data_IF_191648995745
#
_entry.id   IF_191648995745
#
_cell.length_a   1.000
_cell.length_b   1.000
_cell.length_c   1.000
_cell.angle_alpha   90.00
_cell.angle_beta   90.00
_cell.angle_gamma   90.00
#
_symmetry.space_group_name_H-M   'P 1'
#
loop_
_entity.id
_entity.type
_entity.pdbx_description
1 polymer ?
#
# COMPACT_ATOMS: atom_id res chain seq x y z
N UNK A 1 -14.39 2.41 -6.70
CA UNK A 1 -14.93 3.62 -5.96
C UNK A 1 -15.02 4.18 -7.39
N UNK A 2 -15.72 4.91 -7.75
CA UNK A 2 -16.15 6.05 -8.57
C UNK A 2 -15.74 7.35 -8.42
N UNK A 3 -14.34 7.76 -9.04
CA UNK A 3 -14.00 9.04 -8.88
C UNK A 3 -14.57 9.84 -9.03
N UNK A 4 -14.65 11.27 -8.15
CA UNK A 4 -15.51 12.42 -9.18
C UNK A 4 -14.30 13.23 -8.84
N UNK A 5 -14.00 13.58 -10.32
CA UNK A 5 -13.07 14.47 -10.50
C UNK A 5 -13.05 16.05 -9.21
N UNK A 6 -12.51 16.81 -9.31
CA UNK A 6 -12.37 17.93 -8.28
C UNK A 6 -12.41 19.21 -9.80
N UNK A 7 -12.54 19.91 -9.73
CA UNK A 7 -12.45 21.57 -10.71
C UNK A 7 -12.23 22.55 -9.78
N UNK A 8 -11.11 23.50 -9.94
CA UNK A 8 -10.86 24.43 -10.21
C UNK A 8 -11.91 25.51 -10.82
N UNK A 9 -12.66 26.15 -9.67
CA UNK A 9 -13.86 26.82 -10.48
C UNK A 9 -14.06 28.22 -9.41
N UNK A 10 -14.11 29.03 -9.98
CA UNK A 10 -14.43 30.43 -9.49
C UNK A 10 -16.10 30.43 -9.51
N UNK A 11 -16.40 29.37 -8.15
CA UNK A 11 -18.08 30.18 -7.96
C UNK A 11 -18.75 31.43 -7.46
N UNK A 12 -18.93 32.34 -8.04
CA UNK A 12 -19.96 33.18 -7.52
C UNK A 12 -20.93 32.58 -7.40
N UNK A 13 -21.65 31.97 -5.88
CA UNK A 13 -22.67 31.65 -5.33
C UNK A 13 -22.91 32.59 -4.68
N UNK A 14 -23.92 33.45 -4.92
CA UNK A 14 -24.42 34.54 -3.30
C UNK A 14 -25.03 33.48 -2.72
N UNK A 15 -24.75 33.29 -1.29
CA UNK A 15 -25.09 32.40 -0.15
C UNK A 15 -25.80 33.27 0.74
N UNK A 16 -26.89 33.14 0.95
CA UNK A 16 -27.43 33.18 2.07
C UNK A 16 -28.00 32.47 3.08
N UNK A 17 -28.36 33.38 4.04
CA UNK A 17 -28.12 32.61 5.48
C UNK A 17 -29.27 33.20 6.23
N UNK A 18 -30.45 32.28 6.61
CA UNK A 18 -31.60 32.80 6.97
C UNK A 18 -31.53 32.70 8.60
N UNK A 19 -31.85 33.55 9.19
CA UNK A 19 -31.56 34.17 11.01
C UNK A 19 -33.04 34.93 11.42
N UNK A 20 -33.98 34.14 11.80
CA UNK A 20 -35.06 34.48 12.38
C UNK A 20 -36.09 34.96 10.99
N UNK A 21 -36.05 33.97 10.10
CA UNK A 21 -37.01 34.24 9.06
C UNK A 21 -36.74 35.63 8.30
N UNK A 22 -35.67 35.82 8.26
CA UNK A 22 -34.99 36.95 7.54
C UNK A 22 -33.77 36.62 6.95
N UNK A 23 -33.42 36.85 5.22
CA UNK A 23 -32.48 36.18 5.15
C UNK A 23 -31.51 37.41 4.58
N UNK A 24 -30.21 36.96 5.19
CA UNK A 24 -29.09 37.93 4.95
C UNK A 24 -27.98 37.60 3.93
N UNK A 25 -27.70 38.07 2.40
CA UNK A 25 -27.10 38.04 1.81
C UNK A 25 -25.61 37.49 2.42
N UNK A 26 -24.79 36.53 2.09
CA UNK A 26 -23.29 36.48 2.86
C UNK A 26 -22.44 36.87 1.32
N UNK A 27 -21.77 37.75 1.69
CA UNK A 27 -20.62 37.76 0.44
C UNK A 27 -19.85 36.78 0.92
N UNK A 28 -19.19 35.73 0.21
CA UNK A 28 -18.46 35.03 0.04
C UNK A 28 -17.15 35.77 -0.17
N UNK A 29 -16.21 35.21 1.10
CA UNK A 29 -14.87 35.98 1.06
C UNK A 29 -14.09 35.34 -0.51
N UNK A 30 -13.83 36.12 -1.21
CA UNK A 30 -13.12 36.32 -2.38
C UNK A 30 -11.52 35.42 -1.83
N UNK A 31 -11.63 34.55 -1.96
CA UNK A 31 -10.06 34.18 -1.60
C UNK A 31 -8.85 34.17 -2.77
N UNK A 32 -7.97 35.32 -2.45
CA UNK A 32 -7.44 35.77 -3.79
C UNK A 32 -5.83 35.05 -3.57
N UNK A 33 -5.49 34.28 -2.45
CA UNK A 33 -4.73 33.77 -2.68
C UNK A 33 -4.53 32.47 -3.11
N UNK A 34 -3.37 32.17 -3.12
CA UNK A 34 -2.88 30.48 -3.57
C UNK A 34 -3.91 29.43 -2.35
N UNK A 35 -4.94 29.32 -2.99
CA UNK A 35 -5.57 28.16 -2.17
C UNK A 35 -5.01 26.83 -2.01
N UNK A 36 -4.29 26.19 -0.68
CA UNK A 36 -3.77 24.69 -0.66
C UNK A 36 -4.77 23.75 -1.26
N UNK A 37 -5.87 23.58 -1.21
CA UNK A 37 -7.14 22.92 -1.65
C UNK A 37 -7.49 23.46 -3.23
N UNK A 38 -6.08 23.10 -4.55
CA UNK A 38 -6.50 23.35 -5.56
C UNK A 38 -7.26 21.72 -5.87
N UNK A 39 -7.59 21.70 -7.25
CA UNK A 39 -7.92 20.80 -7.96
C UNK A 39 -7.36 19.01 -8.06
N UNK A 40 -6.08 19.88 -8.36
CA UNK A 40 -4.71 18.98 -8.35
C UNK A 40 -4.29 18.37 -6.92
N UNK A 41 -4.25 18.68 -5.98
CA UNK A 41 -4.31 18.60 -4.62
C UNK A 41 -5.60 17.86 -3.97
N UNK A 42 -6.55 17.83 -4.44
CA UNK A 42 -7.90 17.06 -4.27
C UNK A 42 -7.46 15.79 -4.82
N UNK A 43 -7.22 15.93 -5.67
CA UNK A 43 -6.91 15.00 -6.77
C UNK A 43 -5.97 13.87 -6.39
N UNK A 44 -5.30 14.25 -5.97
CA UNK A 44 -3.52 13.74 -5.24
C UNK A 44 -4.54 12.85 -4.65
N UNK A 45 -4.96 13.82 -3.12
CA UNK A 45 -5.33 13.10 -2.15
C UNK A 45 -6.30 11.84 -2.31
N UNK A 46 -7.04 12.12 -3.03
CA UNK A 46 -8.12 10.88 -3.65
C UNK A 46 -7.47 9.54 -4.33
N UNK A 47 -6.17 9.94 -4.84
CA UNK A 47 -5.69 8.84 -5.52
C UNK A 47 -4.64 8.32 -4.67
N UNK A 48 -4.05 8.87 -3.38
CA UNK A 48 -3.41 8.70 -2.01
C UNK A 48 -4.13 7.49 -1.14
N UNK A 49 -5.29 7.89 -1.29
CA UNK A 49 -6.37 7.03 -0.21
C UNK A 49 -6.74 5.86 -1.08
N UNK A 50 -7.07 6.15 -2.13
CA UNK A 50 -7.36 4.83 -2.92
C UNK A 50 -6.13 3.53 -3.26
N UNK A 51 -5.11 4.69 -3.38
CA UNK A 51 -3.85 3.52 -2.57
C UNK A 51 -3.94 3.26 -1.53
N UNK A 52 -3.94 3.40 -0.84
CA UNK A 52 -3.46 3.05 1.25
C UNK A 52 -4.99 1.78 1.07
N UNK A 53 -6.23 2.12 0.22
CA UNK A 53 -7.10 1.23 0.72
C UNK A 53 -7.07 -0.06 0.20
N UNK A 54 -6.10 -0.34 -1.00
CA UNK A 54 -6.02 -1.45 -1.92
C UNK A 54 -4.67 -1.82 -1.17
N UNK A 55 -4.85 -2.22 -0.06
CA UNK A 55 -3.70 -3.52 0.32
C UNK A 55 -4.21 -4.42 0.62
N UNK A 56 -3.18 -5.15 0.41
CA UNK A 56 -3.28 -6.85 0.25
C UNK A 56 -2.19 -7.53 0.98
N UNK A 57 -2.45 -8.08 2.03
CA UNK A 57 -1.66 -8.74 3.37
C UNK A 57 -1.83 -10.38 3.31
N UNK A 58 -0.53 -11.03 3.35
CA UNK A 58 -0.63 -12.53 3.74
C UNK A 58 0.34 -12.59 4.74
N UNK A 59 -0.17 -13.52 5.25
CA UNK A 59 0.92 -13.97 5.99
C UNK A 59 0.74 -15.41 5.66
N UNK A 60 2.22 -16.51 6.28
CA UNK A 60 1.68 -17.56 5.87
C UNK A 60 3.01 -18.27 6.79
N UNK A 61 3.13 -19.50 7.77
CA UNK A 61 4.20 -20.29 8.82
C UNK A 61 4.71 -21.19 7.30
N UNK A 62 5.90 -21.29 7.75
CA UNK A 62 6.82 -21.98 7.21
C UNK A 62 6.82 -23.05 7.57
N UNK A 63 6.63 -24.11 7.03
CA UNK A 63 6.74 -25.64 7.62
C UNK A 63 8.11 -26.35 7.13
N UNK A 64 8.87 -25.59 6.49
CA UNK A 64 9.83 -25.68 6.18
C UNK A 64 10.87 -24.67 5.04
N UNK A 65 12.19 -24.84 5.25
CA UNK A 65 13.03 -24.03 5.09
C UNK A 65 12.74 -23.74 3.47
N UNK A 66 13.12 -22.23 3.44
CA UNK A 66 12.80 -21.68 1.53
C UNK A 66 14.47 -21.82 1.59
N UNK A 67 15.55 -22.37 0.86
CA UNK A 67 16.88 -22.26 0.59
C UNK A 67 17.18 -21.15 -0.54
N UNK A 68 18.37 -20.01 0.23
CA UNK A 68 18.68 -19.27 -0.74
C UNK A 68 18.51 -19.09 -2.39
N UNK A 69 18.57 -18.41 -2.93
CA UNK A 69 18.73 -18.17 -4.29
C UNK A 69 17.37 -19.21 -5.07
N UNK A 70 16.58 -19.41 -4.40
CA UNK A 70 15.63 -19.95 -5.23
C UNK A 70 14.16 -19.47 -4.96
N UNK A 71 13.52 -19.61 -6.43
CA UNK A 71 12.06 -18.80 -6.50
C UNK A 71 11.11 -19.13 -5.30
N UNK A 72 10.60 -18.07 -5.03
CA UNK A 72 9.38 -18.20 -3.68
C UNK A 72 8.10 -17.96 -4.56
N UNK A 73 6.88 -18.45 -4.84
CA UNK A 73 5.64 -18.09 -5.02
C UNK A 73 5.19 -17.56 -3.70
N UNK A 74 4.52 -15.78 -4.43
CA UNK A 74 3.66 -15.64 -3.06
C UNK A 74 2.10 -16.27 -3.23
N UNK A 75 1.36 -16.12 -1.84
CA UNK A 75 0.55 -16.88 -1.71
C UNK A 75 -0.43 -16.24 -2.73
N UNK A 76 -1.94 -17.61 -2.71
CA UNK A 76 -3.06 -17.11 -3.82
C UNK A 76 -3.68 -15.89 -4.04
N UNK A 77 -3.02 -15.28 -5.55
CA UNK A 77 -3.64 -13.97 -6.11
C UNK A 77 -3.17 -12.61 -5.23
N UNK A 78 -2.21 -13.11 -5.13
CA UNK A 78 -1.02 -11.75 -4.64
C UNK A 78 -0.35 -11.71 -5.47
N UNK A 79 -0.57 -10.59 -6.28
CA UNK A 79 0.28 -10.00 -7.57
C UNK A 79 1.29 -8.46 -6.86
N UNK A 80 2.19 -8.32 -7.44
CA UNK A 80 3.10 -6.77 -7.53
C UNK A 80 3.55 -6.23 -8.81
N UNK A 81 3.60 -5.23 -8.80
CA UNK A 81 4.62 -4.52 -9.61
C UNK A 81 5.85 -4.60 -9.58
N UNK A 82 6.61 -4.69 -10.28
CA UNK A 82 8.71 -4.86 -10.49
C UNK A 82 9.39 -3.61 -10.79
N UNK A 83 9.68 -3.60 -9.70
CA UNK A 83 10.69 -2.34 -9.15
C UNK A 83 9.46 -0.63 -8.99
N UNK A 84 8.56 -1.34 -8.67
CA UNK A 84 7.51 0.34 -8.02
C UNK A 84 7.60 0.17 -6.51
N UNK A 85 8.03 -0.72 -6.11
CA UNK A 85 7.99 -0.69 -3.80
C UNK A 85 7.02 -1.42 -3.86
N UNK A 86 6.12 -1.91 -4.92
CA UNK A 86 4.59 -2.28 -4.19
C UNK A 86 4.14 -3.46 -3.36
N UNK A 87 5.95 -4.45 -2.90
CA UNK A 87 5.75 -5.14 -2.45
C UNK A 87 6.56 -4.90 -1.00
N UNK A 88 5.86 -5.65 -0.14
CA UNK A 88 7.54 -5.23 1.57
C UNK A 88 7.07 -6.31 1.94
N UNK A 89 7.78 -7.15 2.06
CA UNK A 89 8.31 -8.80 2.99
C UNK A 89 8.79 -8.69 4.32
N UNK A 90 8.04 -9.56 5.22
CA UNK A 90 8.46 -9.49 6.59
C UNK A 90 9.01 -11.15 6.69
N UNK A 91 9.57 -10.98 7.86
CA UNK A 91 10.39 -12.28 8.41
C UNK A 91 10.29 -12.62 9.47
N UNK A 92 9.53 -13.39 11.02
CA UNK A 92 9.04 -13.07 11.58
C UNK A 92 9.11 -11.56 12.41
N UNK A 93 8.22 -10.79 11.33
CA UNK A 93 7.96 -9.25 12.09
C UNK A 93 9.07 -8.75 11.56
N UNK A 94 10.34 -9.08 11.05
CA UNK A 94 11.79 -7.97 10.94
C UNK A 94 11.22 -7.84 9.28
N UNK A 95 10.91 -6.90 9.21
CA UNK A 95 11.02 -5.93 7.77
C UNK A 95 12.48 -6.62 6.52
N UNK A 96 11.72 -7.19 5.79
CA UNK A 96 13.08 -7.26 4.50
C UNK A 96 13.57 -6.19 3.46
N UNK A 97 14.62 -6.14 3.49
CA UNK A 97 15.44 -5.18 2.83
C UNK A 97 15.37 -5.74 0.92
N UNK A 98 14.53 -5.44 -0.03
CA UNK A 98 14.80 -5.47 -1.39
C UNK A 98 16.74 -5.11 -2.01
N UNK A 99 17.19 -6.53 -2.57
CA UNK A 99 18.28 -6.32 -3.21
C UNK A 99 19.42 -6.43 -1.96
N UNK A 100 19.00 -7.06 -0.88
CA UNK A 100 19.93 -7.89 0.14
C UNK A 100 19.37 -8.73 1.09
N UNK A 101 18.03 -9.22 1.22
CA UNK A 101 17.54 -9.69 1.75
C UNK A 101 16.52 -10.64 0.48
N UNK A 102 15.89 -10.07 -0.60
CA UNK A 102 15.56 -10.92 -1.80
C UNK A 102 15.33 -9.44 -3.00
N UNK A 103 15.06 -10.73 -3.84
CA UNK A 103 14.84 -9.55 -5.05
C UNK A 103 13.46 -9.65 -6.04
N UNK A 104 13.20 -9.44 -6.54
CA UNK A 104 12.01 -8.96 -7.07
C UNK A 104 12.39 -9.83 -8.81
N UNK A 105 11.29 -10.65 -8.74
CA UNK A 105 11.51 -11.56 -10.27
C UNK A 105 10.56 -10.87 -11.41
N UNK A 106 11.27 -10.18 -12.28
CA UNK A 106 10.63 -10.01 -13.92
C UNK A 106 10.91 -8.86 -14.20
N UNK A 107 10.67 -8.18 -14.91
CA UNK A 107 11.46 -6.95 -15.95
C UNK A 107 10.55 -5.53 -14.93
N UNK A 108 10.94 -4.56 -14.80
CA UNK A 108 10.63 -3.09 -13.66
C UNK A 108 9.16 -3.06 -14.44
N UNK A 109 8.38 -3.08 -14.39
CA UNK A 109 6.57 -2.37 -14.59
C UNK A 109 5.98 -4.11 -14.89
N UNK A 110 6.28 -4.94 -14.99
CA UNK A 110 6.15 -6.40 -15.22
C UNK A 110 5.10 -6.48 -13.74
N UNK A 111 3.86 -7.18 -13.95
CA UNK A 111 2.94 -7.86 -13.17
C UNK A 111 4.04 -9.36 -12.52
N UNK A 112 4.44 -9.70 -11.14
CA UNK A 112 4.93 -10.64 -10.67
C UNK A 112 4.26 -11.13 -9.32
N UNK A 113 4.28 -12.20 -9.20
CA UNK A 113 4.17 -12.98 -7.91
C UNK A 113 5.22 -14.01 -7.48
N UNK A 114 6.69 -13.73 -7.64
CA UNK A 114 7.30 -14.78 -7.54
C UNK A 114 8.66 -13.52 -7.32
N UNK A 115 9.31 -13.79 -6.01
CA UNK A 115 10.40 -13.28 -5.31
C UNK A 115 11.66 -14.49 -5.20
N UNK A 116 12.89 -14.00 -5.19
CA UNK A 116 13.69 -14.92 -4.52
C UNK A 116 14.80 -14.49 -3.45
N UNK A 117 14.40 -15.22 -2.25
CA UNK A 117 15.03 -14.85 -1.17
C UNK A 117 16.85 -15.29 -1.16
N UNK A 118 17.77 -14.18 -0.97
CA UNK A 118 19.37 -13.91 -0.91
C UNK A 118 19.73 -14.88 0.14
N UNK A 119 18.96 -15.13 1.21
CA UNK A 119 19.56 -15.63 2.03
C UNK A 119 18.13 -17.04 2.49
N UNK A 120 18.78 -18.28 2.74
CA UNK A 120 17.83 -18.91 3.61
C UNK A 120 17.01 -18.39 4.84
N UNK A 121 15.76 -18.78 4.84
CA UNK A 121 14.70 -18.55 5.59
C UNK A 121 13.89 -19.78 5.71
N UNK A 122 13.23 -19.85 7.56
CA UNK A 122 12.67 -20.74 7.86
C UNK A 122 13.29 -22.02 8.09
N UNK A 123 14.82 -21.82 8.97
CA UNK A 123 15.90 -22.75 9.36
C UNK A 123 16.14 -22.28 10.47
N UNK A 124 15.91 -21.42 11.51
CA UNK A 124 15.67 -21.45 13.05
C UNK A 124 15.06 -22.32 13.73
N UNK A 125 16.36 -23.01 14.29
CA UNK A 125 16.01 -24.09 15.50
C UNK A 125 15.96 -23.17 16.64
N UNK A 126 14.96 -23.11 17.30
CA UNK A 126 14.45 -22.32 18.78
C UNK A 126 13.83 -23.46 19.43
N UNK A 127 13.94 -24.90 19.21
CA UNK A 127 13.82 -26.28 20.06
C UNK A 127 14.06 -25.72 21.70
N UNK A 128 15.44 -25.16 21.58
CA UNK A 128 16.31 -25.31 22.99
C UNK A 128 16.07 -23.94 23.63
N UNK A 129 15.48 -23.37 23.34
CA UNK A 129 15.47 -21.85 23.91
C UNK A 129 14.29 -22.12 24.54
N UNK A 130 14.23 -21.56 26.12
CA UNK A 130 13.15 -22.04 27.04
C UNK A 130 12.38 -20.24 26.31
N UNK A 131 10.82 -20.86 27.01
CA UNK A 131 9.83 -20.39 25.97
C UNK A 131 9.23 -19.77 24.95
N UNK A 132 10.43 -20.75 23.57
CA UNK A 132 9.97 -20.40 22.55
C UNK A 132 9.71 -22.08 21.88
N UNK A 133 8.92 -22.91 22.97
CA UNK A 133 8.61 -24.09 22.16
C UNK A 133 7.70 -24.36 21.33
N UNK A 134 6.60 -23.28 21.18
CA UNK A 134 5.89 -23.13 20.15
C UNK A 134 5.87 -21.94 18.99
N UNK A 135 7.21 -21.68 18.64
CA UNK A 135 7.87 -20.95 18.03
C UNK A 135 7.65 -21.34 16.35
N UNK A 136 6.71 -20.51 15.58
CA UNK A 136 6.26 -20.76 14.59
C UNK A 136 7.12 -19.38 13.26
N UNK A 137 7.86 -19.82 12.62
CA UNK A 137 8.21 -19.07 11.59
C UNK A 137 7.49 -18.47 10.59
N UNK A 138 7.30 -17.10 10.70
CA UNK A 138 6.18 -16.30 9.62
C UNK A 138 6.51 -15.53 8.32
N UNK A 139 6.53 -15.58 7.41
CA UNK A 139 6.46 -14.64 6.10
C UNK A 139 5.32 -13.93 6.69
N UNK A 140 5.44 -12.46 6.26
CA UNK A 140 3.99 -11.63 6.00
C UNK A 140 4.57 -10.56 4.32
N UNK A 141 3.62 -10.75 3.76
CA UNK A 141 3.55 -9.89 2.58
C UNK A 141 2.73 -9.04 2.45
N UNK A 142 2.79 -7.86 2.27
CA UNK A 142 2.40 -6.26 1.68
C UNK A 142 2.38 -5.88 0.95
N UNK A 143 1.36 -6.20 -0.22
CA UNK A 143 0.96 -5.39 -1.53
C UNK A 143 0.29 -4.31 -1.20
N UNK A 144 1.30 -2.86 -2.05
CA UNK A 144 -0.23 -1.64 -2.37
C UNK A 144 0.05 -1.59 -3.83
N UNK A 145 -1.64 -1.61 -3.91
CA UNK A 145 -2.26 -2.14 -5.34
C UNK A 145 -3.04 -3.18 -5.44
N UNK A 146 -4.13 -3.03 -6.96
CA UNK A 146 -4.50 -4.43 -7.41
C UNK A 146 -3.49 -4.64 -8.44
N UNK A 147 -3.17 -5.68 -8.33
CA UNK A 147 -2.41 -6.35 -9.50
C UNK A 147 -2.76 -7.57 -9.93
N UNK A 148 -3.15 -7.96 -10.94
CA UNK A 148 -3.77 -9.69 -11.37
C UNK A 148 -2.87 -10.08 -12.37
N UNK A 149 -2.91 -11.31 -12.70
CA UNK A 149 -2.09 -11.98 -13.89
C UNK A 149 -2.63 -11.85 -15.04
N UNK A 150 -1.82 -11.08 -15.93
CA UNK A 150 -1.73 -10.64 -17.23
C UNK A 150 -2.03 -12.25 -18.19
#
# INVERSE_FOLDING_TARGET
MKKIPFQDGTKTQEAYVTVNEQNYQVTPAVWTGTTPLKAQNLNKMQDNIEEAINIQRASVTLESTVNANTNYTLPTNMYYEVGNNSLEVYYCDTKLKKGVDYNEIGNAGEVSNIIQFLDSVGDLDMSDVEGFEDFEETLEFVVRGEYSAS
#
